data_IF_391499161897
#
_entry.id   IF_391499161897
#
_cell.length_a   1.000
_cell.length_b   1.000
_cell.length_c   1.000
_cell.angle_alpha   90.00
_cell.angle_beta   90.00
_cell.angle_gamma   90.00
#
_symmetry.space_group_name_H-M   'P 1'
#
loop_
_entity.id
_entity.type
_entity.pdbx_description
1 polymer ?
#
# COMPACT_ATOMS: atom_id res chain seq x y z
N UNK A 1 19.21 -11.24 10.63
CA UNK A 1 19.45 -9.87 10.42
C UNK A 1 19.03 -9.25 11.44
N UNK A 2 19.55 -7.93 11.55
CA UNK A 2 19.26 -7.16 12.35
C UNK A 2 18.01 -5.77 12.41
N UNK A 3 18.32 -5.15 10.95
CA UNK A 3 17.03 -4.47 10.38
C UNK A 3 16.69 -5.05 9.09
N UNK A 4 15.75 -4.72 8.79
CA UNK A 4 15.26 -5.14 7.51
C UNK A 4 14.36 -3.88 6.68
N UNK A 5 14.27 -4.16 5.50
CA UNK A 5 13.16 -3.27 4.52
C UNK A 5 12.43 -4.44 3.54
N UNK A 6 11.22 -4.95 3.39
CA UNK A 6 10.70 -5.58 2.50
C UNK A 6 9.33 -4.29 1.54
N UNK A 7 9.52 -4.75 0.22
CA UNK A 7 9.05 -3.46 -0.84
C UNK A 7 8.89 -4.20 -2.26
N UNK A 8 7.76 -4.43 -2.72
CA UNK A 8 7.20 -4.55 -4.18
C UNK A 8 8.18 -4.43 -5.34
N UNK A 9 9.66 -3.59 -5.05
CA UNK A 9 10.47 -3.30 -5.96
C UNK A 9 11.95 -3.50 -5.19
N UNK A 10 12.39 -4.12 -5.81
CA UNK A 10 13.89 -4.35 -5.15
C UNK A 10 14.75 -2.74 -5.36
N UNK A 11 14.70 -2.04 -6.38
CA UNK A 11 15.49 -0.68 -6.04
C UNK A 11 14.93 0.22 -4.86
N UNK A 12 13.64 0.02 -4.77
CA UNK A 12 13.24 0.89 -3.27
C UNK A 12 13.49 0.10 -2.05
N UNK A 13 13.31 -1.55 -2.14
CA UNK A 13 13.99 -2.18 -0.89
C UNK A 13 15.59 -1.17 -0.89
N UNK A 14 16.47 -1.97 -2.06
CA UNK A 14 17.56 -1.22 -1.75
C UNK A 14 17.73 0.58 -0.92
N UNK A 15 17.16 1.21 -1.75
CA UNK A 15 16.98 2.45 -1.00
C UNK A 15 16.82 2.67 0.45
N UNK A 16 15.89 1.86 1.39
CA UNK A 16 15.38 1.76 2.16
C UNK A 16 16.63 0.99 3.20
N UNK A 17 17.09 -0.02 2.74
CA UNK A 17 18.41 -0.89 3.14
C UNK A 17 19.52 0.69 3.39
N UNK A 18 19.92 1.15 2.28
CA UNK A 18 20.91 1.81 2.44
C UNK A 18 20.99 2.96 3.82
N UNK A 19 19.65 3.83 3.74
CA UNK A 19 19.28 4.64 4.73
C UNK A 19 19.22 4.08 6.13
N UNK A 20 18.81 2.38 6.72
CA UNK A 20 19.27 1.99 7.60
C UNK A 20 20.39 1.70 8.22
N UNK A 21 21.49 1.06 6.73
CA UNK A 21 23.11 1.26 6.92
C UNK A 21 23.68 2.37 7.50
N UNK A 22 22.87 3.57 6.47
CA UNK A 22 23.79 5.02 6.92
C UNK A 22 23.39 5.10 8.38
N UNK A 23 22.41 4.56 8.98
CA UNK A 23 21.86 5.17 10.28
C UNK A 23 20.51 6.11 10.63
N UNK A 24 19.77 6.25 9.17
CA UNK A 24 18.60 6.25 9.38
C UNK A 24 18.11 5.16 10.36
N UNK A 25 16.44 5.58 11.30
CA UNK A 25 15.39 4.67 11.44
C UNK A 25 14.79 4.09 10.06
N UNK A 26 13.98 3.39 11.25
CA UNK A 26 12.39 2.57 10.19
C UNK A 26 11.74 3.29 9.70
N UNK A 27 11.52 4.64 10.66
CA UNK A 27 10.62 5.76 9.03
C UNK A 27 11.17 6.56 8.26
N UNK A 28 12.46 6.37 8.22
CA UNK A 28 13.21 7.18 7.18
C UNK A 28 13.33 7.01 6.17
N UNK A 29 13.94 4.97 6.45
CA UNK A 29 13.96 3.73 5.52
C UNK A 29 12.64 3.90 4.42
N UNK A 30 11.19 3.88 5.38
CA UNK A 30 10.27 3.49 4.81
C UNK A 30 9.95 4.96 4.24
N UNK A 31 9.96 6.16 4.63
CA UNK A 31 10.14 7.23 3.71
C UNK A 31 10.63 7.19 2.33
N UNK A 32 11.77 7.12 2.63
CA UNK A 32 12.65 6.60 1.41
C UNK A 32 12.34 5.77 0.32
N UNK A 33 12.19 4.52 0.86
CA UNK A 33 11.34 3.42 0.18
C UNK A 33 10.16 3.70 -0.65
N UNK A 34 9.44 4.46 0.31
CA UNK A 34 7.91 5.01 -0.34
C UNK A 34 8.08 5.71 -1.53
N UNK A 35 9.26 6.93 -1.15
CA UNK A 35 9.43 8.08 -2.75
C UNK A 35 9.72 7.17 -3.57
N UNK A 36 10.87 6.43 -3.29
CA UNK A 36 11.27 5.64 -4.47
C UNK A 36 10.67 4.90 -5.19
N UNK A 37 9.33 4.40 -4.32
CA UNK A 37 8.41 3.50 -5.19
C UNK A 37 7.54 3.94 -5.90
N UNK A 38 7.13 5.60 -5.70
CA UNK A 38 6.54 6.45 -6.47
C UNK A 38 7.19 6.60 -7.93
N UNK A 39 8.64 6.51 -7.99
CA UNK A 39 9.03 6.45 -9.44
C UNK A 39 9.48 5.27 -10.09
N UNK A 40 9.67 4.35 -9.26
CA UNK A 40 9.86 3.03 -9.87
C UNK A 40 8.83 1.82 -10.37
N UNK A 41 7.43 2.46 -9.37
CA UNK A 41 6.63 1.38 -9.54
C UNK A 41 4.78 2.54 -9.43
N UNK A 42 5.29 3.57 -10.13
CA UNK A 42 4.30 4.96 -10.31
C UNK A 42 2.94 4.07 -10.87
N UNK A 43 2.55 2.32 -11.66
CA UNK A 43 1.55 2.20 -11.85
C UNK A 43 0.34 1.73 -10.59
N UNK A 44 1.21 1.93 -9.08
CA UNK A 44 0.40 1.44 -8.52
C UNK A 44 0.43 1.98 -7.24
N UNK A 45 1.32 3.50 -7.10
CA UNK A 45 1.53 4.31 -5.87
C UNK A 45 2.29 5.93 -6.36
N UNK A 46 1.95 6.91 -5.68
CA UNK A 46 2.92 7.96 -6.11
C UNK A 46 2.38 9.15 -5.35
N UNK A 47 3.13 10.08 -5.48
CA UNK A 47 2.41 11.24 -4.86
C UNK A 47 1.13 12.06 -4.68
N UNK A 48 0.63 11.36 -6.02
CA UNK A 48 -0.74 11.93 -6.17
C UNK A 48 -1.74 10.82 -5.63
N UNK A 49 -1.18 9.90 -4.90
CA UNK A 49 -2.52 9.04 -4.07
C UNK A 49 -2.48 9.11 -2.37
N UNK A 50 -2.32 8.05 -1.60
CA UNK A 50 -3.09 8.07 -0.23
C UNK A 50 -1.70 7.35 0.53
N UNK A 51 -1.78 7.30 2.13
CA UNK A 51 -0.97 6.34 2.60
C UNK A 51 -1.27 6.10 3.67
N UNK A 52 -1.39 5.29 4.61
CA UNK A 52 -1.61 4.50 5.75
C UNK A 52 -0.37 4.13 6.05
N UNK A 53 -0.26 4.01 7.54
CA UNK A 53 0.90 3.58 8.26
C UNK A 53 0.37 3.13 9.47
N UNK A 54 1.45 2.13 9.77
CA UNK A 54 1.27 2.10 11.56
C UNK A 54 2.87 2.24 12.11
N UNK A 55 3.49 2.80 13.20
CA UNK A 55 4.38 2.80 13.59
C UNK A 55 4.26 2.33 14.92
N UNK A 56 5.55 1.33 15.12
CA UNK A 56 5.67 0.75 16.36
C UNK A 56 7.01 1.39 16.85
N UNK A 57 7.02 2.09 18.04
CA UNK A 57 8.02 2.29 18.87
C UNK A 57 8.03 2.81 20.46
N UNK A 58 9.15 2.04 20.54
CA UNK A 58 9.08 2.16 22.09
C UNK A 58 8.22 1.81 23.39
N UNK A 59 7.73 0.91 23.00
CA UNK A 59 5.89 -0.01 23.32
C UNK A 59 4.87 0.86 22.95
N UNK A 60 5.03 1.90 22.22
CA UNK A 60 3.82 2.67 21.38
C UNK A 60 3.54 1.88 20.07
N UNK A 61 2.37 1.60 19.89
CA UNK A 61 2.05 1.66 18.38
C UNK A 61 0.74 2.51 18.10
N UNK A 62 1.68 3.34 16.98
CA UNK A 62 0.53 4.56 16.66
C UNK A 62 -0.21 4.25 15.02
N UNK A 63 -1.28 4.86 14.65
CA UNK A 63 -1.74 4.13 13.58
C UNK A 63 -1.59 6.07 12.48
N UNK A 64 -1.35 6.04 11.39
CA UNK A 64 -1.36 7.18 10.75
C UNK A 64 -2.39 7.00 9.75
N UNK A 65 -3.22 8.01 9.02
CA UNK A 65 -3.95 7.94 8.18
C UNK A 65 -3.76 9.19 7.69
N UNK A 66 -3.12 9.23 5.95
CA UNK A 66 -3.36 10.34 5.15
C UNK A 66 -4.24 10.33 3.82
N UNK A 67 -5.27 10.53 4.05
CA UNK A 67 -6.12 10.55 3.14
C UNK A 67 -6.79 11.42 2.70
N UNK A 68 -6.86 11.66 1.19
CA UNK A 68 -7.59 13.25 1.04
C UNK A 68 -9.18 13.41 0.78
N UNK A 69 -9.59 14.58 0.63
CA UNK A 69 -11.00 14.67 0.35
C UNK A 69 -11.57 15.06 -1.07
N UNK A 70 -12.53 15.09 -1.23
CA UNK A 70 -13.08 15.26 -2.24
C UNK A 70 -12.77 16.71 -2.58
N UNK A 71 -12.51 17.24 -4.15
CA UNK A 71 -12.20 18.79 -4.11
C UNK A 71 -13.00 19.39 -4.19
N UNK A 72 -13.04 20.93 -3.38
CA UNK A 72 -13.55 21.87 -2.99
C UNK A 72 -14.61 22.18 -4.48
N UNK A 73 -14.08 22.23 -5.46
CA UNK A 73 -14.91 22.52 -6.49
C UNK A 73 -15.70 21.40 -7.47
N UNK A 74 -15.75 20.21 -6.51
CA UNK A 74 -16.50 19.00 -7.48
C UNK A 74 -17.73 18.86 -7.29
N UNK A 75 -18.82 18.88 -8.42
CA UNK A 75 -20.30 19.12 -8.54
C UNK A 75 -20.85 17.77 -8.40
N UNK A 76 -22.07 17.43 -7.75
CA UNK A 76 -22.87 16.27 -7.33
C UNK A 76 -22.65 15.57 -9.01
N UNK A 77 -22.55 14.03 -8.77
CA UNK A 77 -22.85 13.66 -9.75
C UNK A 77 -23.80 12.12 -9.86
N UNK A 78 -24.56 12.08 -10.72
CA UNK A 78 -25.76 11.04 -11.17
C UNK A 78 -24.87 9.74 -10.82
N UNK A 79 -24.07 9.22 -11.65
CA UNK A 79 -23.11 8.75 -11.83
C UNK A 79 -21.72 9.06 -11.32
N UNK A 80 -20.99 8.45 -10.30
CA UNK A 80 -19.62 8.74 -9.63
C UNK A 80 -18.77 8.04 -10.90
N UNK A 81 -17.58 9.13 -11.24
CA UNK A 81 -16.61 8.56 -12.31
C UNK A 81 -15.45 7.89 -11.47
N UNK A 82 -15.61 7.00 -12.33
CA UNK A 82 -13.65 6.22 -12.44
C UNK A 82 -12.70 6.57 -12.55
N UNK A 83 -12.89 7.40 -13.48
CA UNK A 83 -11.57 7.62 -14.20
C UNK A 83 -11.29 9.06 -14.82
N UNK A 84 -10.91 10.02 -14.86
CA UNK A 84 -10.46 11.28 -15.41
C UNK A 84 -10.57 11.98 -14.10
N UNK A 85 -9.88 13.40 -14.13
CA UNK A 85 -10.02 14.07 -13.08
C UNK A 85 -11.39 14.15 -12.11
N UNK A 86 -12.46 13.57 -12.24
CA UNK A 86 -13.46 13.94 -11.68
C UNK A 86 -13.84 12.82 -10.88
N UNK A 87 -12.86 11.58 -10.84
CA UNK A 87 -12.42 10.66 -10.18
C UNK A 87 -10.90 10.68 -8.84
N UNK A 88 -10.79 11.68 -8.90
CA UNK A 88 -9.61 12.17 -7.91
C UNK A 88 -10.28 12.74 -6.32
N UNK A 89 -9.20 12.56 -5.44
CA UNK A 89 -9.47 13.26 -4.21
C UNK A 89 -8.14 14.05 -4.21
N UNK A 90 -7.97 15.09 -3.37
CA UNK A 90 -6.88 15.62 -2.86
C UNK A 90 -5.49 14.76 -2.13
N UNK A 91 -4.78 14.32 -2.72
CA UNK A 91 -3.12 13.93 -2.70
C UNK A 91 -3.42 13.82 -1.03
N UNK A 92 -3.00 12.16 -0.40
CA UNK A 92 -2.36 12.61 0.69
C UNK A 92 -0.94 11.76 0.94
N UNK A 93 -0.25 11.68 -0.18
CA UNK A 93 0.75 10.78 0.34
C UNK A 93 2.25 12.09 0.66
N UNK A 94 2.03 13.17 0.43
CA UNK A 94 2.78 13.71 0.56
C UNK A 94 2.78 14.56 2.31
N UNK A 95 1.23 14.70 2.68
CA UNK A 95 1.09 14.69 3.54
C UNK A 95 1.27 13.44 5.05
N UNK A 96 1.25 12.40 4.61
CA UNK A 96 1.63 11.49 5.27
C UNK A 96 3.27 10.90 5.59
N UNK A 97 3.87 11.23 4.50
CA UNK A 97 5.48 11.64 4.73
C UNK A 97 5.32 12.49 5.91
N UNK A 98 5.12 13.97 5.61
CA UNK A 98 5.83 14.60 6.45
C UNK A 98 5.37 14.22 7.91
N UNK A 99 4.22 13.63 8.11
CA UNK A 99 3.66 13.55 9.28
C UNK A 99 4.28 12.29 9.91
N UNK A 100 5.08 11.23 9.47
CA UNK A 100 5.84 10.02 9.82
C UNK A 100 7.26 11.23 10.22
N UNK A 101 7.74 12.11 9.27
CA UNK A 101 9.05 12.67 9.58
C UNK A 101 9.24 13.39 10.43
N UNK A 102 7.93 14.47 10.50
CA UNK A 102 7.63 14.88 12.09
C UNK A 102 7.72 14.39 13.45
N UNK A 103 7.36 13.18 13.19
CA UNK A 103 6.80 12.65 14.67
C UNK A 103 8.55 12.25 15.11
N UNK A 104 8.51 11.36 13.91
CA UNK A 104 9.70 10.12 14.17
C UNK A 104 10.86 10.07 13.02
N UNK A 105 11.44 10.90 12.07
CA UNK A 105 12.31 11.23 11.24
C UNK A 105 13.46 11.64 11.80
N UNK A 106 14.32 11.19 11.86
CA UNK A 106 15.90 11.75 12.10
C UNK A 106 16.93 11.98 10.59
N UNK A 107 16.54 11.95 9.80
CA UNK A 107 17.18 12.67 8.25
C UNK A 107 16.50 13.46 7.95
N UNK A 108 16.98 14.64 7.24
CA UNK A 108 16.27 15.51 6.06
C UNK A 108 15.36 14.64 5.14
N UNK A 109 13.83 15.13 4.95
CA UNK A 109 13.44 14.75 4.00
C UNK A 109 14.14 15.06 2.52
N UNK A 110 14.87 15.51 2.22
CA UNK A 110 15.57 16.44 1.00
C UNK A 110 16.58 15.14 0.63
N UNK A 111 16.93 15.15 1.87
CA UNK A 111 18.23 13.85 1.55
C UNK A 111 17.64 12.44 1.25
N UNK A 112 16.41 12.18 1.86
CA UNK A 112 15.69 10.81 1.73
C UNK A 112 14.64 10.80 0.44
N UNK A 113 14.63 11.96 -0.45
CA UNK A 113 14.08 11.77 -1.63
C UNK A 113 15.37 12.02 -2.60
N UNK A 114 16.63 12.13 -2.45
CA UNK A 114 17.79 11.92 -3.22
C UNK A 114 17.47 10.65 -4.10
N UNK A 115 17.41 9.67 -3.48
CA UNK A 115 17.42 8.27 -4.24
C UNK A 115 16.02 8.28 -5.38
N UNK A 116 15.10 8.51 -5.13
CA UNK A 116 13.90 8.80 -6.24
C UNK A 116 13.72 10.06 -7.47
N UNK A 117 14.69 10.95 -6.62
CA UNK A 117 15.25 12.32 -7.42
C UNK A 117 16.01 11.80 -8.79
N UNK A 118 17.12 10.89 -8.58
CA UNK A 118 18.07 10.38 -9.28
C UNK A 118 16.88 9.41 -9.85
N UNK A 119 16.25 8.91 -9.17
CA UNK A 119 15.75 7.33 -10.49
C UNK A 119 14.83 8.02 -11.37
N UNK A 120 14.25 9.45 -11.18
CA UNK A 120 12.81 10.27 -12.05
C UNK A 120 14.13 10.68 -12.63
N UNK A 121 14.96 10.86 -12.58
CA UNK A 121 15.58 12.16 -13.51
C UNK A 121 16.75 11.41 -14.42
N UNK A 122 17.33 10.29 -14.02
CA UNK A 122 18.12 9.86 -15.00
C UNK A 122 17.44 8.83 -15.66
N UNK A 123 16.67 8.14 -15.59
CA UNK A 123 15.49 6.59 -15.77
C UNK A 123 15.71 5.55 -15.23
N UNK A 124 14.64 4.56 -15.58
CA UNK A 124 14.84 3.39 -14.58
C UNK A 124 14.62 2.39 -15.83
N UNK A 125 14.55 1.63 -15.73
CA UNK A 125 14.30 0.20 -16.52
C UNK A 125 12.81 0.04 -16.15
N UNK A 126 11.73 -0.50 -17.04
CA UNK A 126 10.41 -1.09 -16.68
C UNK A 126 10.68 -2.17 -15.97
N UNK A 127 10.32 -2.83 -14.92
CA UNK A 127 10.10 -3.46 -14.13
C UNK A 127 9.05 -4.22 -15.35
N UNK A 128 9.42 -6.22 -15.11
CA UNK A 128 8.45 -6.84 -15.83
C UNK A 128 6.66 -6.38 -15.89
N UNK A 129 6.45 -6.33 -14.11
CA UNK A 129 4.91 -5.89 -13.61
C UNK A 129 4.80 -4.74 -14.28
N UNK A 130 5.09 -3.55 -14.25
CA UNK A 130 4.95 -2.37 -14.62
C UNK A 130 4.58 -2.21 -16.03
N UNK A 131 5.78 -2.91 -17.08
CA UNK A 131 5.20 -3.19 -18.34
C UNK A 131 3.54 -3.80 -18.60
N UNK A 132 3.91 -4.99 -18.13
CA UNK A 132 2.67 -5.28 -18.27
C UNK A 132 1.34 -4.99 -18.14
N UNK A 133 1.31 -4.05 -16.56
CA UNK A 133 0.07 -3.37 -16.30
C UNK A 133 0.04 -2.03 -17.37
N UNK A 134 1.20 -1.14 -18.05
CA UNK A 134 1.12 -0.36 -18.32
C UNK A 134 0.45 -1.04 -19.55
N UNK A 135 0.89 -2.13 -20.73
CA UNK A 135 0.31 -2.81 -21.41
C UNK A 135 -1.67 -2.77 -21.42
N UNK A 136 -1.79 -3.23 -20.19
CA UNK A 136 -3.43 -3.68 -19.72
C UNK A 136 -4.17 -1.95 -19.84
N UNK A 137 -3.23 -0.89 -18.89
CA UNK A 137 -3.97 0.39 -19.06
C UNK A 137 -4.05 0.93 -20.20
N UNK A 138 -3.38 0.56 -21.26
CA UNK A 138 -2.94 1.71 -22.21
C UNK A 138 -4.10 2.76 -22.41
N UNK A 139 -5.36 2.04 -22.92
CA UNK A 139 -6.86 2.73 -23.48
C UNK A 139 -7.02 3.92 -22.02
N UNK A 140 -6.70 3.78 -21.18
CA UNK A 140 -6.53 4.56 -20.28
C UNK A 140 -5.44 5.72 -20.05
N UNK A 141 -4.72 5.08 -20.29
CA UNK A 141 -3.37 6.07 -20.49
C UNK A 141 -3.68 7.25 -21.67
N UNK A 142 -3.78 6.64 -22.50
CA UNK A 142 -4.20 7.45 -23.84
C UNK A 142 -5.34 8.25 -23.93
N UNK A 143 -6.07 8.71 -22.84
CA UNK A 143 -7.18 9.93 -22.86
C UNK A 143 -6.29 11.11 -21.88
N UNK A 144 -4.99 10.94 -21.45
CA UNK A 144 -4.26 12.02 -21.30
C UNK A 144 -2.91 12.42 -21.79
N UNK A 145 -2.34 13.50 -22.51
CA UNK A 145 -1.01 13.79 -22.94
C UNK A 145 -0.41 13.64 -22.56
N UNK A 146 -0.04 14.10 -20.82
CA UNK A 146 1.21 14.16 -20.00
C UNK A 146 1.06 12.39 -19.47
N UNK A 147 0.20 11.82 -19.32
CA UNK A 147 0.14 10.07 -18.58
C UNK A 147 0.63 9.80 -19.89
N UNK A 148 0.37 9.79 -21.03
CA UNK A 148 0.84 9.32 -22.55
C UNK A 148 2.16 9.60 -22.80
N UNK A 149 2.81 10.25 -22.52
CA UNK A 149 4.61 10.93 -22.95
C UNK A 149 5.34 10.67 -21.91
N UNK A 150 4.61 10.20 -20.46
CA UNK A 150 5.59 9.42 -19.10
C UNK A 150 5.44 8.04 -19.64
N UNK A 151 4.22 7.46 -19.79
CA UNK A 151 4.25 6.03 -19.01
C UNK A 151 3.95 5.38 -20.50
N UNK A 152 3.82 5.79 -22.00
CA UNK A 152 3.88 5.00 -22.97
C UNK A 152 4.81 5.26 -23.81
N UNK A 153 5.72 6.20 -23.33
CA UNK A 153 7.43 6.42 -23.40
C UNK A 153 7.84 4.94 -23.74
N UNK A 154 9.19 5.00 -24.76
CA UNK A 154 9.98 4.01 -24.42
C UNK A 154 10.82 3.78 -23.27
N UNK A 155 12.07 2.72 -23.33
CA UNK A 155 12.58 2.40 -21.97
C UNK A 155 13.89 3.91 -22.68
N UNK A 156 14.44 4.03 -20.79
CA UNK A 156 14.45 3.80 -19.44
C UNK A 156 12.91 5.05 -19.61
N UNK A 157 12.03 4.42 -18.37
CA UNK A 157 10.90 5.70 -18.01
C UNK A 157 11.57 6.98 -17.54
N UNK A 158 11.71 7.87 -17.67
CA UNK A 158 12.14 9.18 -17.62
C UNK A 158 11.31 10.27 -16.74
N UNK A 159 11.22 10.80 -16.04
CA UNK A 159 10.37 11.47 -15.34
C UNK A 159 10.62 13.31 -14.55
N UNK A 160 11.20 14.04 -15.36
CA UNK A 160 11.88 14.52 -14.80
C UNK A 160 10.99 15.80 -14.61
N UNK A 161 9.84 16.30 -14.52
CA UNK A 161 8.79 16.94 -13.60
C UNK A 161 8.28 16.53 -12.51
N UNK A 162 8.30 15.03 -12.49
CA UNK A 162 8.75 14.27 -10.87
C UNK A 162 9.60 14.52 -10.44
N UNK A 163 10.72 14.23 -10.75
CA UNK A 163 12.18 15.04 -9.92
C UNK A 163 12.09 16.23 -9.75
N UNK A 164 10.98 17.08 -10.27
CA UNK A 164 11.46 18.66 -10.11
C UNK A 164 10.44 18.56 -8.70
N UNK A 165 9.27 17.98 -8.47
CA UNK A 165 8.57 18.14 -7.80
C UNK A 165 8.57 17.48 -6.22
N UNK A 166 9.99 16.16 -6.01
CA UNK A 166 10.61 15.76 -5.14
C UNK A 166 11.37 16.68 -4.94
N UNK A 167 12.10 17.45 -5.61
CA UNK A 167 12.76 19.10 -4.92
C UNK A 167 11.68 19.96 -4.39
N UNK A 168 10.86 20.49 -5.01
CA UNK A 168 9.73 20.69 -4.16
C UNK A 168 8.53 20.35 -2.90
N UNK A 169 9.30 19.17 -2.31
CA UNK A 169 8.28 18.61 -1.37
C UNK A 169 7.94 19.86 0.00
N UNK A 170 8.84 20.60 0.24
CA UNK A 170 8.36 21.47 1.42
C UNK A 170 7.50 22.48 0.88
N UNK A 171 7.28 22.86 -0.53
CA UNK A 171 6.31 23.89 -1.25
C UNK A 171 5.27 22.74 -1.87
N UNK A 172 5.30 21.52 -1.42
CA UNK A 172 4.29 21.08 -2.34
C UNK A 172 2.81 21.42 -2.72
N UNK A 173 2.07 21.66 -1.48
CA UNK A 173 0.95 22.26 -1.90
C UNK A 173 0.90 23.58 -2.58
N UNK A 174 1.67 24.48 -2.45
CA UNK A 174 2.01 25.51 -3.50
C UNK A 174 2.09 25.11 -4.44
N UNK A 175 3.13 23.95 -5.27
CA UNK A 175 3.79 23.76 -6.09
C UNK A 175 3.24 23.27 -7.22
N UNK A 176 2.50 22.23 -6.90
CA UNK A 176 1.66 21.15 -6.96
C UNK A 176 0.15 21.55 -7.43
N UNK A 177 -0.74 22.26 -5.79
CA UNK A 177 -1.89 23.17 -5.97
C UNK A 177 -2.29 23.76 -7.05
N UNK A 178 -1.02 24.98 -7.32
CA UNK A 178 -1.68 25.92 -8.44
C UNK A 178 -1.55 25.55 -9.72
N UNK A 179 -0.98 24.36 -9.99
CA UNK A 179 -1.43 23.58 -11.33
C UNK A 179 -2.13 22.54 -11.75
N UNK A 180 -2.68 22.45 -10.48
CA UNK A 180 -3.71 21.13 -10.84
C UNK A 180 -5.11 21.63 -11.22
N UNK A 181 -5.69 20.91 -12.34
CA UNK A 181 -6.82 21.44 -12.90
C UNK A 181 -7.73 21.55 -11.90
N UNK A 182 -8.70 21.85 -12.60
CA UNK A 182 -10.26 21.84 -12.30
C UNK A 182 -10.92 20.17 -11.82
N UNK A 183 -11.27 20.18 -10.91
CA UNK A 183 -12.07 20.78 -10.04
C UNK A 183 -11.48 21.08 -8.49
N UNK A 184 -9.94 21.17 -8.96
CA UNK A 184 -9.19 21.21 -7.40
C UNK A 184 -8.79 22.98 -7.20
N UNK A 185 -8.35 23.05 -6.16
CA UNK A 185 -7.97 24.40 -5.64
C UNK A 185 -6.91 24.33 -4.89
N UNK A 186 -5.86 25.47 -5.26
CA UNK A 186 -4.79 25.31 -4.11
C UNK A 186 -5.10 25.19 -2.50
N UNK A 187 -6.23 25.77 -2.51
CA UNK A 187 -6.23 25.85 -0.56
C UNK A 187 -7.09 24.31 -0.66
N UNK A 188 -7.04 23.34 -1.34
CA UNK A 188 -7.83 22.29 -0.91
C UNK A 188 -6.18 21.10 -0.69
N UNK A 189 -5.19 22.04 -1.26
CA UNK A 189 -3.86 20.78 -0.83
C UNK A 189 -3.15 21.71 0.08
N UNK A 190 -3.40 23.03 0.75
CA UNK A 190 -2.93 23.35 2.20
C UNK A 190 -3.62 23.12 3.18
N UNK A 191 -5.27 22.53 3.24
CA UNK A 191 -6.17 21.80 4.10
C UNK A 191 -6.01 20.84 4.72
N UNK A 192 -4.80 19.79 3.26
CA UNK A 192 -4.87 18.14 3.82
C UNK A 192 -4.24 17.99 4.91
N UNK A 193 -4.72 17.37 6.25
CA UNK A 193 -4.00 17.08 6.92
C UNK A 193 -4.36 15.34 7.53
N UNK A 194 -3.07 15.09 7.85
CA UNK A 194 -2.73 13.86 7.98
C UNK A 194 -3.26 13.13 9.85
N UNK A 195 -4.07 12.51 9.84
CA UNK A 195 -4.38 12.13 11.27
C UNK A 195 -4.09 10.88 11.94
N UNK A 196 -3.50 11.42 13.13
CA UNK A 196 -2.88 9.88 14.08
C UNK A 196 -4.12 9.03 14.79
N UNK A 197 -3.76 7.85 15.06
CA UNK A 197 -5.22 6.97 15.40
C UNK A 197 -4.46 5.63 16.45
N UNK A 198 -5.30 5.71 16.90
CA UNK A 198 -4.60 4.25 18.04
C UNK A 198 -5.24 3.24 17.47
N UNK A 199 -4.32 1.96 16.33
CA UNK A 199 -5.07 1.31 16.07
C UNK A 199 -5.67 -0.14 16.89
N UNK A 200 -6.45 -0.40 16.28
CA UNK A 200 -7.87 -1.73 16.90
C UNK A 200 -6.44 -2.91 17.08
N UNK A 201 -6.91 -3.66 18.10
CA UNK A 201 -6.07 -5.21 18.60
C UNK A 201 -6.87 -6.11 19.34
N UNK A 202 -6.62 -7.08 19.08
CA UNK A 202 -7.32 -8.72 19.20
C UNK A 202 -6.38 -9.42 19.75
N UNK A 203 -6.75 -10.11 20.73
CA UNK A 203 -6.20 -11.44 21.20
C UNK A 203 -5.92 -12.61 20.47
N UNK A 204 -4.62 -13.24 19.77
CA UNK A 204 -5.61 -14.81 18.77
C UNK A 204 -4.54 -15.56 18.81
N UNK A 205 -4.43 -16.92 19.32
CA UNK A 205 -3.35 -17.61 19.57
C UNK A 205 -1.82 -17.21 20.59
N UNK A 206 -2.33 -16.66 21.45
CA UNK A 206 -1.34 -16.06 22.57
C UNK A 206 -0.86 -14.88 21.69
N UNK A 207 -0.91 -14.08 20.91
CA UNK A 207 -0.34 -12.56 20.14
C UNK A 207 -1.45 -11.58 19.96
N UNK A 208 -1.21 -10.54 19.67
CA UNK A 208 -2.08 -9.55 19.59
C UNK A 208 -1.71 -8.91 17.86
N UNK A 209 -3.20 -9.38 17.17
CA UNK A 209 -2.86 -8.76 16.25
C UNK A 209 -3.93 -7.37 16.08
N UNK A 210 -3.19 -6.24 15.50
CA UNK A 210 -3.07 -5.11 15.02
C UNK A 210 -3.10 -4.90 14.12
N UNK A 211 -4.53 -3.91 13.63
CA UNK A 211 -5.34 -3.28 12.44
C UNK A 211 -5.33 -2.17 12.48
N UNK A 212 -5.63 -1.00 11.86
CA UNK A 212 -5.94 0.52 11.50
C UNK A 212 -7.61 0.42 11.73
N UNK A 213 -8.33 1.02 11.97
CA UNK A 213 -9.74 1.03 12.92
C UNK A 213 -10.65 1.81 11.64
N UNK A 214 -11.98 2.06 11.84
CA UNK A 214 -12.76 2.25 10.71
C UNK A 214 -12.33 3.55 10.70
N UNK A 215 -12.62 3.47 8.84
CA UNK A 215 -12.23 4.46 8.05
C UNK A 215 -11.21 3.53 7.37
N UNK A 216 -10.11 3.05 7.75
CA UNK A 216 -9.58 1.84 7.12
C UNK A 216 -10.28 0.28 7.25
N UNK A 217 -10.39 -0.84 6.26
CA UNK A 217 -10.91 -2.31 6.40
C UNK A 217 -10.11 -2.79 7.11
N UNK A 218 -9.07 -2.39 7.61
CA UNK A 218 -7.93 -3.00 8.74
C UNK A 218 -9.34 -4.20 9.70
N UNK A 219 -10.08 -3.59 9.99
CA UNK A 219 -10.66 -4.26 11.59
C UNK A 219 -11.69 -5.12 10.99
N UNK A 220 -12.14 -5.00 9.85
CA UNK A 220 -12.78 -6.64 9.45
C UNK A 220 -11.64 -8.02 9.43
N UNK A 221 -10.05 -7.83 9.71
CA UNK A 221 -9.92 -9.15 9.62
C UNK A 221 -9.96 -9.10 11.09
N UNK A 222 -10.01 -8.71 12.40
CA UNK A 222 -10.13 -8.66 13.73
C UNK A 222 -11.97 -9.43 13.45
N UNK A 223 -12.52 -8.96 12.81
CA UNK A 223 -14.28 -9.38 12.82
C UNK A 223 -14.25 -10.93 12.46
N UNK A 224 -13.01 -11.03 11.66
CA UNK A 224 -13.15 -12.34 10.68
C UNK A 224 -12.52 -13.65 11.96
N UNK A 225 -11.26 -12.88 12.31
CA UNK A 225 -11.09 -14.02 13.76
C UNK A 225 -11.57 -14.18 14.71
N UNK A 226 -12.74 -13.41 14.39
CA UNK A 226 -13.84 -13.38 16.24
C UNK A 226 -14.86 -14.54 15.88
N UNK A 227 -14.96 -14.78 14.12
CA UNK A 227 -15.77 -15.39 13.58
C UNK A 227 -15.17 -16.92 13.25
N UNK A 228 -13.90 -16.86 13.34
CA UNK A 228 -13.29 -18.38 12.59
C UNK A 228 -13.48 -19.12 13.26
N UNK A 229 -13.95 -20.47 12.73
CA UNK A 229 -13.91 -21.88 13.15
C UNK A 229 -12.68 -22.34 13.34
N UNK A 230 -12.69 -23.13 14.66
CA UNK A 230 -11.55 -23.39 14.92
C UNK A 230 -10.56 -24.44 13.98
N UNK A 231 -9.55 -24.04 13.25
CA UNK A 231 -8.58 -24.97 12.86
C UNK A 231 -7.81 -25.94 12.89
N UNK A 232 -8.43 -26.28 14.49
CA UNK A 232 -7.43 -27.50 14.74
C UNK A 232 -7.75 -29.03 13.86
N UNK A 233 -6.91 -29.67 13.59
CA UNK A 233 -6.88 -30.88 12.57
C UNK A 233 -6.85 -30.41 11.15
N UNK A 234 -6.62 -29.36 11.25
CA UNK A 234 -6.80 -28.79 9.81
C UNK A 234 -5.63 -28.53 9.17
N UNK A 235 -5.12 -28.63 7.97
CA UNK A 235 -3.95 -27.59 7.19
C UNK A 235 -4.21 -27.29 5.90
N UNK A 236 -3.47 -26.45 5.47
CA UNK A 236 -3.75 -25.12 4.33
C UNK A 236 -3.56 -26.21 2.76
N UNK A 237 -3.72 -27.81 3.14
CA UNK A 237 -3.67 -28.85 1.78
C UNK A 237 -5.47 -28.92 2.13
N UNK A 238 -6.25 -28.74 3.26
CA UNK A 238 -7.24 -29.17 3.26
C UNK A 238 -8.50 -27.81 3.04
N UNK A 239 -9.05 -28.52 1.95
CA UNK A 239 -10.83 -27.91 1.23
C UNK A 239 -11.49 -27.02 2.36
N UNK A 240 -11.34 -27.58 3.80
CA UNK A 240 -12.25 -27.27 4.79
C UNK A 240 -11.42 -26.15 5.53
N UNK A 241 -9.71 -26.26 5.82
CA UNK A 241 -9.40 -24.80 5.82
C UNK A 241 -9.76 -23.77 5.30
N UNK A 242 -9.52 -23.69 4.26
CA UNK A 242 -9.99 -22.51 3.56
C UNK A 242 -11.82 -21.65 3.56
N UNK A 243 -12.37 -22.71 3.36
CA UNK A 243 -13.85 -22.47 3.46
C UNK A 243 -14.11 -21.76 4.45
N UNK A 244 -13.68 -22.46 5.96
CA UNK A 244 -13.22 -21.89 7.32
C UNK A 244 -12.72 -20.43 6.96
N UNK A 245 -11.82 -20.00 6.44
CA UNK A 245 -11.07 -18.57 6.31
C UNK A 245 -12.66 -17.92 5.25
N UNK A 246 -12.91 -18.36 4.31
CA UNK A 246 -13.61 -17.68 3.23
C UNK A 246 -15.09 -17.11 4.57
N UNK A 247 -15.79 -18.13 4.86
CA UNK A 247 -16.91 -17.70 5.92
C UNK A 247 -16.64 -16.70 6.81
N UNK A 248 -15.65 -16.87 7.58
CA UNK A 248 -15.01 -15.99 8.81
C UNK A 248 -15.22 -14.63 8.46
N UNK A 249 -14.55 -14.27 7.33
CA UNK A 249 -14.42 -12.67 6.25
C UNK A 249 -15.42 -12.35 5.70
N UNK A 250 -16.27 -13.19 4.79
CA UNK A 250 -17.28 -13.32 3.73
C UNK A 250 -16.28 -12.38 2.27
N UNK A 251 -17.06 -11.82 1.55
CA UNK A 251 -16.83 -11.35 0.55
C UNK A 251 -16.18 -9.93 0.39
N UNK A 252 -14.89 -9.73 0.22
CA UNK A 252 -14.67 -8.44 -0.07
C UNK A 252 -15.53 -7.48 -1.22
N UNK A 253 -15.17 -5.94 -1.14
CA UNK A 253 -15.84 -5.13 -2.27
C UNK A 253 -15.23 -5.02 -3.45
N UNK A 254 -15.31 -4.18 -4.31
CA UNK A 254 -14.71 -4.09 -5.83
C UNK A 254 -13.45 -4.04 -5.74
N UNK A 255 -12.58 -4.47 -7.25
CA UNK A 255 -11.16 -4.29 -6.96
C UNK A 255 -10.45 -3.54 -6.78
N UNK A 256 -9.21 -3.27 -6.22
CA UNK A 256 -8.39 -2.02 -6.54
C UNK A 256 -7.16 -2.37 -6.23
N UNK A 257 -6.11 -1.49 -6.09
CA UNK A 257 -4.18 -1.81 -6.45
C UNK A 257 -3.61 -0.93 -5.67
N UNK A 258 -2.36 -1.29 -5.08
CA UNK A 258 -1.58 -0.51 -3.57
C UNK A 258 -0.01 -0.82 -3.80
N UNK A 259 0.62 -0.73 -2.93
CA UNK A 259 1.30 -1.08 -2.96
C UNK A 259 1.86 -1.44 -1.26
N UNK A 260 2.07 -2.31 -0.59
CA UNK A 260 2.89 -2.61 1.12
C UNK A 260 4.36 -2.79 0.85
N UNK A 261 4.94 -2.02 1.93
CA UNK A 261 6.17 -2.03 2.33
C UNK A 261 6.24 -2.21 3.90
N UNK A 262 7.69 -2.60 4.36
CA UNK A 262 7.61 -2.89 6.03
C UNK A 262 9.15 -2.21 6.09
N UNK A 263 9.18 -2.00 7.02
CA UNK A 263 10.78 -1.60 7.69
C UNK A 263 10.87 -1.69 9.29
N UNK A 264 11.97 -2.15 9.18
CA UNK A 264 12.66 -2.45 10.97
C UNK A 264 14.03 -2.51 11.28
N UNK A 265 14.35 -1.28 12.22
CA UNK A 265 15.60 -0.82 12.42
C UNK A 265 16.22 -1.86 13.35
N UNK A 266 17.51 -0.98 13.92
CA UNK A 266 18.27 -2.33 14.79
C UNK A 266 17.96 -1.65 16.35
N UNK A 267 17.23 -1.10 16.47
CA UNK A 267 16.39 -0.24 17.69
C UNK A 267 15.31 -1.15 17.84
N UNK A 268 14.44 -1.52 17.41
CA UNK A 268 13.33 -2.37 16.89
C UNK A 268 12.03 -1.43 16.69
N UNK A 269 11.99 -0.08 15.89
CA UNK A 269 11.28 0.47 15.85
C UNK A 269 11.20 0.04 14.49
N UNK A 270 9.12 0.31 14.47
CA UNK A 270 8.78 -1.26 12.95
C UNK A 270 8.05 0.36 12.50
N UNK A 271 7.77 -0.01 10.94
CA UNK A 271 6.78 0.83 10.70
C UNK A 271 6.00 -0.66 9.15
N UNK A 272 5.22 -0.59 9.54
CA UNK A 272 3.59 -1.15 7.86
C UNK A 272 3.40 0.03 7.81
N UNK A 273 3.27 0.03 6.27
CA UNK A 273 3.32 1.21 5.33
C UNK A 273 2.04 0.60 4.00
N UNK A 274 0.99 1.09 4.05
CA UNK A 274 0.29 1.36 2.18
C UNK A 274 0.24 2.73 1.69
N UNK A 275 0.88 2.60 0.18
CA UNK A 275 0.67 3.96 -0.41
C UNK A 275 -0.74 3.39 -1.94
N UNK A 276 -1.11 4.31 -2.22
CA UNK A 276 -2.07 3.72 -3.23
C UNK A 276 -2.78 4.90 -3.94
N UNK A 277 -2.78 4.64 -5.45
CA UNK A 277 -3.62 5.48 -6.57
C UNK A 277 -4.90 4.91 -6.48
N UNK A 278 -5.03 4.03 -5.76
CA UNK A 278 -6.79 3.10 -5.37
C UNK A 278 -6.37 2.02 -7.15
N UNK A 279 -6.75 1.90 -8.26
CA UNK A 279 -6.31 1.47 -9.69
C UNK A 279 -5.20 1.74 -10.01
N UNK A 280 -4.85 0.93 -11.04
CA UNK A 280 -3.70 0.90 -11.93
C UNK A 280 -4.01 1.87 -12.33
N UNK A 281 -2.56 3.23 -11.88
CA UNK A 281 -2.07 4.38 -12.87
C UNK A 281 -3.41 5.59 -12.31
N UNK A 282 -4.12 5.23 -11.58
CA UNK A 282 -5.37 5.92 -10.60
C UNK A 282 -6.70 6.73 -11.70
N UNK A 283 -6.41 7.60 -11.51
CA UNK A 283 -7.55 8.55 -12.74
C UNK A 283 -7.05 8.66 -14.10
N UNK A 284 -5.80 8.39 -14.49
CA UNK A 284 -5.18 8.22 -15.49
C UNK A 284 -4.70 9.76 -15.52
N UNK A 285 -4.44 10.94 -15.08
CA UNK A 285 -4.71 12.28 -14.96
C UNK A 285 -3.41 12.57 -14.35
N UNK A 286 -2.33 13.25 -15.15
CA UNK A 286 -1.18 13.81 -14.28
C UNK A 286 -1.16 15.12 -14.37
N UNK A 287 -0.99 16.00 -12.97
CA UNK A 287 -0.87 17.37 -13.41
C UNK A 287 -0.03 17.68 -14.14
N UNK A 288 0.05 18.64 -15.14
CA UNK A 288 0.84 19.25 -15.84
C UNK A 288 1.92 19.98 -15.35
N UNK A 289 2.95 19.56 -15.79
CA UNK A 289 4.07 20.10 -15.05
C UNK A 289 5.06 19.49 -13.92
N UNK A 290 4.38 18.68 -13.29
CA UNK A 290 4.80 18.13 -12.24
C UNK A 290 4.87 16.60 -12.04
N UNK A 291 4.39 15.61 -12.91
CA UNK A 291 4.84 14.48 -13.23
C UNK A 291 4.09 13.83 -12.32
N UNK A 292 2.87 14.40 -11.47
CA UNK A 292 2.00 13.85 -10.40
C UNK A 292 0.89 13.42 -10.64
N UNK A 293 0.70 11.46 -10.93
CA UNK A 293 -0.02 10.87 -11.20
C UNK A 293 -1.45 11.33 -10.19
N UNK A 294 -2.08 11.34 -10.45
CA UNK A 294 -3.85 11.41 -9.49
C UNK A 294 -4.68 9.76 -9.03
N UNK A 295 -4.77 9.89 -8.14
CA UNK A 295 -5.17 8.77 -7.91
C UNK A 295 -6.77 8.44 -8.24
N UNK A 296 -7.75 7.33 -8.06
CA UNK A 296 -9.20 7.64 -8.38
C UNK A 296 -10.17 7.02 -7.00
N UNK A 297 -9.62 7.76 -6.19
CA UNK A 297 -10.14 7.29 -4.94
C UNK A 297 -11.74 8.04 -4.90
N UNK A 298 -11.90 8.96 -5.52
CA UNK A 298 -13.59 9.91 -5.26
C UNK A 298 -14.13 8.16 -5.97
N UNK A 299 -13.72 7.56 -7.07
CA UNK A 299 -14.63 6.40 -7.08
C UNK A 299 -15.37 5.38 -6.33
N UNK A 300 -15.25 5.30 -5.23
CA UNK A 300 -15.37 4.49 -3.70
C UNK A 300 -16.65 5.28 -3.54
N UNK A 301 -16.90 6.31 -3.52
CA UNK A 301 -18.16 7.28 -3.29
C UNK A 301 -19.51 6.17 -4.19
N UNK A 302 -20.27 7.35 -3.03
CA UNK A 302 -21.68 6.51 -3.94
C UNK A 302 -22.18 8.18 -4.52
N UNK A 303 -22.98 7.80 -5.24
CA UNK A 303 -23.87 9.54 -5.60
C UNK A 303 -24.13 10.35 -4.20
N UNK A 304 -25.29 9.54 -3.63
CA UNK A 304 -25.37 10.46 -2.25
C UNK A 304 -23.76 10.65 -0.96
N UNK A 305 -22.92 9.96 -1.40
CA UNK A 305 -21.48 10.68 -0.50
C UNK A 305 -20.39 11.42 -1.37
N UNK A 306 -21.12 11.69 -2.98
CA UNK A 306 -20.12 12.44 -3.65
C UNK A 306 -20.46 13.70 -3.24
N UNK A 307 -19.67 14.56 -2.05
CA UNK A 307 -19.92 15.80 -2.10
C UNK A 307 -18.59 16.41 -1.35
N UNK A 308 -18.51 17.46 -1.84
CA UNK A 308 -17.10 18.51 -2.03
C UNK A 308 -16.71 18.27 -0.46
N UNK A 309 -15.43 18.30 -0.23
CA UNK A 309 -14.55 18.09 1.15
C UNK A 309 -15.15 17.06 1.74
N UNK A 310 -15.66 15.82 1.26
CA UNK A 310 -16.59 14.82 1.46
C UNK A 310 -14.85 13.88 1.60
N UNK A 311 -14.19 13.04 2.84
CA UNK A 311 -13.70 11.82 2.62
C UNK A 311 -14.75 10.48 2.37
N UNK A 312 -13.82 9.74 1.37
CA UNK A 312 -14.81 8.51 1.27
C UNK A 312 -15.11 7.70 2.50
N UNK A 313 -16.28 6.99 2.72
CA UNK A 313 -16.64 5.96 3.75
C UNK A 313 -15.79 5.07 4.37
N UNK A 314 -15.28 4.41 3.59
CA UNK A 314 -14.24 3.72 3.83
C UNK A 314 -12.74 3.57 2.97
N UNK A 315 -11.68 3.51 3.52
CA UNK A 315 -10.24 2.97 2.64
C UNK A 315 -9.85 1.80 2.80
N UNK A 316 -9.38 1.04 1.51
CA UNK A 316 -8.86 0.05 1.27
C UNK A 316 -7.52 -0.46 2.10
N UNK A 317 -6.85 0.49 2.56
CA UNK A 317 -5.39 0.27 2.71
C UNK A 317 -5.08 -0.01 4.28
N UNK A 318 -5.09 -1.35 4.44
CA UNK A 318 -4.92 -1.94 6.00
C UNK A 318 -3.12 -2.34 5.83
N UNK A 319 -2.77 -1.38 6.70
CA UNK A 319 -0.90 -2.36 7.19
C UNK A 319 -1.45 -2.48 8.42
N UNK A 320 -0.92 -3.53 8.96
CA UNK A 320 -1.13 -4.79 9.89
C UNK A 320 0.36 -4.80 10.76
N UNK A 321 0.26 -5.06 12.29
CA UNK A 321 1.47 -6.02 12.91
C UNK A 321 0.54 -6.63 13.68
N UNK A 322 1.62 -7.99 14.54
CA UNK A 322 1.15 -9.15 15.56
C UNK A 322 2.16 -8.48 16.37
N UNK A 323 1.53 -8.25 17.53
CA UNK A 323 2.27 -8.08 19.15
C UNK A 323 3.14 -9.26 19.89
N UNK A 324 3.65 -9.31 20.40
CA UNK A 324 4.01 -10.09 21.61
C UNK A 324 4.46 -9.62 22.64
N UNK A 325 3.84 -9.96 23.48
CA UNK A 325 4.17 -8.88 24.90
C UNK A 325 4.71 -7.82 24.94
N UNK A 326 3.67 -7.04 23.79
CA UNK A 326 3.79 -5.55 23.46
C UNK A 326 5.02 -5.46 22.30
N UNK A 327 5.77 -6.24 21.95
CA UNK A 327 6.65 -6.23 20.88
C UNK A 327 6.49 -6.75 19.65
N UNK A 328 6.70 -5.78 18.47
CA UNK A 328 6.54 -6.75 17.15
C UNK A 328 6.97 -7.78 16.90
N UNK A 329 6.38 -8.99 16.61
CA UNK A 329 6.30 -10.26 16.28
C UNK A 329 6.01 -10.19 14.64
N UNK A 330 5.72 -9.97 14.23
CA UNK A 330 5.17 -9.75 12.79
C UNK A 330 4.77 -8.57 12.06
N UNK A 331 5.72 -8.02 10.95
CA UNK A 331 5.14 -6.71 10.30
C UNK A 331 4.99 -6.88 9.28
N UNK A 332 3.81 -7.01 8.65
CA UNK A 332 2.89 -7.80 7.69
C UNK A 332 2.13 -6.75 6.67
N UNK A 333 1.41 -6.91 5.95
CA UNK A 333 0.75 -6.38 5.01
C UNK A 333 0.70 -6.64 3.91
N UNK A 334 -0.21 -6.42 2.32
CA UNK A 334 -0.59 -7.07 0.92
C UNK A 334 -0.89 -5.69 0.26
N UNK A 335 -0.82 -5.52 -0.95
CA UNK A 335 -1.61 -4.43 -2.30
C UNK A 335 -2.76 -5.70 -2.29
N UNK A 336 -3.50 -5.24 -2.72
CA UNK A 336 -4.71 -6.28 -3.80
C UNK A 336 -6.43 -5.27 -3.30
N UNK A 337 -6.25 -3.82 -2.98
CA UNK A 337 -7.61 -3.30 -2.92
C UNK A 337 -8.57 -4.26 -1.61
N UNK A 338 -9.64 -4.41 -1.77
CA UNK A 338 -10.40 -4.40 -0.78
C UNK A 338 -10.07 -6.26 -0.41
N UNK A 339 -9.19 -6.49 -0.84
CA UNK A 339 -9.15 -8.30 -0.62
C UNK A 339 -7.37 -8.18 0.01
N UNK A 340 -7.21 -7.26 0.66
CA UNK A 340 -6.16 -7.13 1.64
C UNK A 340 -6.42 -7.90 3.10
N UNK A 341 -7.76 -7.62 3.25
CA UNK A 341 -7.77 -8.46 4.66
C UNK A 341 -8.39 -9.83 4.04
N UNK A 342 -8.72 -10.32 3.12
CA UNK A 342 -8.50 -11.82 3.11
C UNK A 342 -7.28 -12.44 3.23
N UNK A 343 -6.41 -11.80 2.39
CA UNK A 343 -4.69 -12.21 2.33
C UNK A 343 -4.20 -11.86 3.84
N UNK A 344 -4.89 -11.14 4.49
CA UNK A 344 -4.33 -11.22 5.88
C UNK A 344 -4.86 -12.52 6.66
N UNK A 345 -5.84 -12.70 6.35
CA UNK A 345 -6.20 -13.95 7.50
C UNK A 345 -5.77 -14.95 6.91
N UNK A 346 -5.39 -15.20 5.36
CA UNK A 346 -4.46 -16.40 4.93
C UNK A 346 -3.03 -16.28 5.83
N UNK A 347 -2.57 -15.79 5.80
CA UNK A 347 -1.43 -14.89 5.97
C UNK A 347 -0.90 -15.32 7.74
N UNK A 348 -2.12 -14.41 8.56
CA UNK A 348 -2.13 -14.84 9.85
C UNK A 348 -2.04 -16.70 10.22
N UNK A 349 -3.72 -17.43 9.71
CA UNK A 349 -3.91 -18.71 9.33
C UNK A 349 -2.46 -19.31 9.56
N UNK A 350 -1.99 -19.02 8.21
CA UNK A 350 -0.83 -19.76 7.54
C UNK A 350 0.51 -20.02 8.82
N UNK A 351 0.95 -18.76 9.33
CA UNK A 351 2.29 -18.44 10.07
C UNK A 351 1.95 -19.19 11.58
N UNK A 352 0.53 -18.06 12.01
CA UNK A 352 0.10 -18.39 13.58
C UNK A 352 -0.56 -19.95 14.00
N UNK A 353 -1.20 -19.87 12.86
CA UNK A 353 -1.65 -21.50 13.34
C UNK A 353 -1.19 -22.94 12.82
N UNK A 354 -0.82 -22.50 11.07
CA UNK A 354 0.10 -23.57 10.60
C UNK A 354 1.62 -23.71 11.27
N UNK A 355 2.16 -23.03 11.26
CA UNK A 355 3.45 -22.63 11.55
C UNK A 355 4.50 -22.82 10.39
N UNK A 356 3.91 -21.91 9.68
CA UNK A 356 4.66 -22.17 7.87
C UNK A 356 5.30 -20.55 8.36
N UNK A 357 6.83 -20.86 8.18
CA UNK A 357 7.64 -19.51 7.74
C UNK A 357 6.90 -18.23 7.15
N UNK A 358 7.60 -16.93 7.49
CA UNK A 358 6.63 -16.22 6.66
C UNK A 358 6.66 -15.90 5.11
N UNK A 359 8.61 -16.63 4.07
CA UNK A 359 8.79 -16.96 2.87
C UNK A 359 7.44 -17.89 2.06
N UNK A 360 7.80 -18.92 2.68
CA UNK A 360 6.55 -20.36 2.55
C UNK A 360 5.35 -19.62 2.53
N UNK A 361 4.39 -19.01 3.38
CA UNK A 361 3.18 -18.33 3.53
C UNK A 361 2.78 -17.04 2.83
N UNK A 362 3.67 -16.75 2.06
CA UNK A 362 3.54 -15.30 0.99
C UNK A 362 3.87 -16.09 -0.17
N UNK A 363 4.76 -16.92 -0.31
CA UNK A 363 4.40 -17.35 -1.76
C UNK A 363 3.51 -18.52 -2.15
N UNK A 364 2.73 -19.21 -0.81
CA UNK A 364 1.71 -19.71 -1.17
C UNK A 364 0.72 -19.68 -2.06
N UNK A 365 0.00 -20.73 -2.51
CA UNK A 365 -1.54 -20.15 -3.66
C UNK A 365 -2.35 -19.88 -2.60
N UNK A 366 -3.00 -18.53 -2.78
CA UNK A 366 -4.34 -17.88 -2.49
C UNK A 366 -5.51 -17.63 -3.51
N UNK A 367 -6.63 -17.72 -2.49
CA UNK A 367 -7.28 -17.29 -3.15
C UNK A 367 -8.19 -16.08 -3.17
N UNK A 368 -9.39 -15.35 -3.77
CA UNK A 368 -9.82 -14.50 -3.41
C UNK A 368 -11.33 -14.53 -3.51
N UNK A 369 -12.39 -14.37 -2.75
CA UNK A 369 -13.65 -14.40 -2.79
C UNK A 369 -14.34 -13.41 -3.18
N UNK A 370 -15.50 -13.10 -3.99
CA UNK A 370 -15.96 -11.79 -4.79
C UNK A 370 -17.36 -12.11 -4.27
N UNK A 371 -17.65 -11.76 -4.37
CA UNK A 371 -19.83 -11.80 -3.75
C UNK A 371 -20.63 -12.34 -4.87
N UNK A 372 -19.56 -12.48 -6.17
CA UNK A 372 -20.37 -13.50 -7.22
C UNK A 372 -19.40 -14.23 -7.41
N UNK A 373 -18.30 -14.44 -7.21
CA UNK A 373 -17.16 -15.65 -7.72
C UNK A 373 -15.96 -15.81 -6.47
N UNK A 374 -15.51 -16.95 -6.96
CA UNK A 374 -14.30 -17.14 -6.01
C UNK A 374 -13.31 -17.22 -7.42
N UNK A 375 -12.05 -16.87 -7.10
CA UNK A 375 -11.12 -17.25 -7.48
C UNK A 375 -9.59 -17.56 -7.21
N UNK A 376 -9.41 -18.46 -7.62
CA UNK A 376 -7.57 -19.04 -6.55
C UNK A 376 -6.66 -19.68 -7.45
N UNK A 377 -5.79 -19.69 -6.89
CA UNK A 377 -3.97 -19.91 -8.02
C UNK A 377 -4.13 -21.59 -7.88
N UNK A 378 -3.70 -22.31 -9.05
CA UNK A 378 -3.31 -23.31 -8.91
C UNK A 378 -1.92 -23.68 -7.77
N UNK A 379 -2.52 -24.87 -7.39
CA UNK A 379 -2.09 -25.61 -6.17
C UNK A 379 -3.23 -25.69 -4.97
N UNK A 380 -4.14 -24.76 -4.80
CA UNK A 380 -5.07 -25.00 -3.22
C UNK A 380 -5.76 -26.33 -3.68
N UNK A 381 -6.35 -27.04 -2.90
CA UNK A 381 -7.40 -27.51 -2.83
C UNK A 381 -8.46 -27.17 -3.64
N UNK A 382 -9.37 -28.59 -4.54
CA UNK A 382 -10.57 -28.00 -4.93
C UNK A 382 -11.46 -27.00 -4.10
N UNK A 383 -11.54 -26.05 -4.97
CA UNK A 383 -12.77 -24.98 -3.67
C UNK A 383 -14.21 -24.62 -4.41
N UNK A 384 -14.06 -25.35 -6.32
CA UNK A 384 -14.97 -25.14 -6.51
C UNK A 384 -14.37 -23.28 -7.28
N UNK A 385 -13.14 -23.12 -7.01
CA UNK A 385 -13.25 -21.81 -7.74
C UNK A 385 -12.71 -21.44 -9.24
N UNK A 386 -12.80 -20.72 -9.79
CA UNK A 386 -12.03 -20.40 -11.26
C UNK A 386 -10.66 -19.66 -11.29
N UNK A 387 -9.84 -20.85 -11.97
CA UNK A 387 -8.58 -20.24 -11.93
C UNK A 387 -8.39 -18.96 -12.01
N UNK A 388 -7.24 -18.16 -11.27
CA UNK A 388 -7.08 -16.82 -11.16
C UNK A 388 -6.43 -16.15 -13.13
N UNK A 389 -7.23 -15.34 -13.55
CA UNK A 389 -6.33 -14.92 -14.85
C UNK A 389 -4.95 -14.46 -14.71
N UNK A 390 -4.76 -14.11 -13.55
CA UNK A 390 -3.10 -13.18 -13.87
C UNK A 390 -2.95 -13.66 -12.24
N UNK A 391 -1.38 -14.14 -12.17
CA UNK A 391 -1.24 -14.63 -10.54
C UNK A 391 -1.51 -13.14 -9.62
N UNK A 392 -1.13 -12.04 -10.19
CA UNK A 392 -1.06 -10.67 -9.86
C UNK A 392 -2.22 -9.90 -8.90
N UNK A 393 -3.42 -10.83 -9.60
CA UNK A 393 -4.83 -10.03 -9.21
C UNK A 393 -5.02 -10.87 -7.99
N UNK A 394 -4.34 -11.73 -7.32
CA UNK A 394 -4.16 -12.01 -5.93
C UNK A 394 -3.63 -11.51 -4.85
N UNK A 395 -3.00 -10.09 -5.25
CA UNK A 395 -2.18 -9.28 -4.56
C UNK A 395 -0.85 -9.75 -4.44
N UNK A 396 0.05 -8.76 -3.74
CA UNK A 396 1.45 -9.23 -3.19
C UNK A 396 1.16 -8.69 -1.94
N UNK A 397 1.84 -9.89 -0.89
CA UNK A 397 2.53 -9.58 0.41
C UNK A 397 3.70 -9.45 0.55
N UNK A 398 4.13 -8.78 1.70
CA UNK A 398 5.49 -8.00 2.38
C UNK A 398 5.28 -8.54 3.47
N UNK A 399 6.44 -9.23 4.43
CA UNK A 399 6.59 -9.26 5.96
C UNK A 399 8.10 -9.14 6.36
N UNK A 400 8.19 -8.77 7.76
CA UNK A 400 9.60 -9.01 8.57
C UNK A 400 8.78 -9.71 9.86
N UNK A 401 9.65 -10.59 10.39
CA UNK A 401 9.71 -11.85 11.46
C UNK A 401 10.71 -11.64 12.23
N UNK A 402 10.35 -11.15 13.50
CA UNK A 402 11.24 -11.21 15.09
C UNK A 402 11.54 -13.09 15.07
N UNK A 403 12.91 -13.17 15.02
CA UNK A 403 12.99 -14.69 15.12
C UNK A 403 13.25 -15.07 16.73
N UNK A 404 13.04 -16.47 17.61
CA UNK A 404 13.30 -16.09 19.28
C UNK A 404 14.85 -15.87 19.75
N UNK A 405 15.38 -16.36 18.60
CA UNK A 405 16.96 -15.83 19.15
C UNK A 405 17.60 -14.01 18.56
N UNK A 406 16.31 -13.21 18.89
CA UNK A 406 16.38 -11.90 18.59
C UNK A 406 17.21 -11.47 16.78
N UNK A 407 17.11 -12.34 16.02
CA UNK A 407 17.37 -11.77 14.46
C UNK A 407 16.08 -11.51 14.02
N UNK A 408 16.09 -11.50 12.41
CA UNK A 408 14.81 -11.29 11.86
C UNK A 408 15.03 -12.05 10.62
N UNK A 409 13.55 -12.36 10.21
CA UNK A 409 13.50 -13.21 8.86
C UNK A 409 12.62 -11.55 7.94
N UNK A 410 13.07 -11.56 6.85
CA UNK A 410 12.24 -10.48 5.74
C UNK A 410 11.47 -11.53 4.35
N UNK A 411 10.40 -11.42 4.27
CA UNK A 411 9.91 -11.77 2.66
C UNK A 411 9.68 -11.12 2.02
N UNK A 412 9.24 -11.28 0.86
CA UNK A 412 8.79 -10.50 -0.32
C UNK A 412 8.22 -11.00 -1.22
N UNK A 413 7.04 -10.65 -2.10
CA UNK A 413 5.93 -11.70 -2.69
C UNK A 413 6.88 -12.06 -4.03
N UNK A 414 6.74 -13.29 -4.27
CA UNK A 414 7.20 -13.53 -5.74
C UNK A 414 6.63 -13.21 -7.15
N UNK A 415 5.26 -12.53 -6.81
CA UNK A 415 4.23 -11.98 -7.55
C UNK A 415 4.64 -10.59 -7.78
N UNK A 416 5.42 -9.87 -6.94
CA UNK A 416 5.98 -8.75 -7.09
C UNK A 416 7.22 -8.37 -7.88
N UNK A 417 7.83 -7.23 -8.27
CA UNK A 417 9.08 -7.37 -9.33
C UNK A 417 10.32 -6.66 -7.89
N UNK A 418 9.68 -7.43 -6.28
CA UNK A 418 10.17 -6.94 -4.96
C UNK A 418 11.36 -7.42 -4.43
N UNK A 419 12.01 -7.25 -3.62
CA UNK A 419 13.16 -7.58 -2.73
C UNK A 419 12.48 -7.50 -1.23
N UNK A 420 13.29 -8.10 -0.15
CA UNK A 420 13.43 -8.17 1.20
C UNK A 420 15.16 -8.29 1.47
N UNK A 421 15.91 -7.30 2.10
CA UNK A 421 17.22 -7.14 2.23
C UNK A 421 16.78 -6.64 3.59
N UNK A 422 18.39 -7.04 4.32
CA UNK A 422 18.53 -6.65 5.57
C UNK A 422 20.00 -6.69 6.23
N UNK A 423 20.44 -6.59 7.43
CA UNK A 423 21.68 -6.67 7.47
C UNK A 423 21.57 -7.42 9.34
#
# INVERSE_FOLDING_TARGET
>A
MRAAVASPHHLASAVGLDVLRSGGNAVDAAIATSMALAVVYPHMCGLGGDLIAMVWNEGELSGLLSTGKLPSGSEPAEKVPRTGIGSATVPGCVGGWRALHDRYGTRPLDELAQPAIRYARDGVERAPGFAKITGLMRPRLERDAEATRIYLSDDPLVQPELAETLEHLAEFEGYVGSRAPEPFAEEDFHAHEAEWETPVRRDWHGVEVCEMPPHSRGHLVLEALDRLEPLDGLTPADAEWHRRLMRAHGPPGLPGDTIYLCTRDAQGMSVSLNQSLKDAFGSGVVIPGTGVLLQNRAADFTPETYVPGAKVPQHTLAPAMVLRNGEPLLIFGAMGGPSQTQIHLQLLARILVAGEDIATAIAAPRWRAYPDRLIAQTGLPDLGAQPAPLPDMLGHAHAIMAQEDGTLSAAFDPRSDGAALGF
#
